data_IF_572287015496
#
_entry.id   IF_572287015496
#
_cell.length_a   1.000
_cell.length_b   1.000
_cell.length_c   1.000
_cell.angle_alpha   90.00
_cell.angle_beta   90.00
_cell.angle_gamma   90.00
#
_symmetry.space_group_name_H-M   'P 1'
#
loop_
_entity.id
_entity.type
_entity.pdbx_description
1 polymer ?
#
# COMPACT_ATOMS: atom_id res chain seq x y z
N UNK A 1 -45.72 6.34 37.83
CA UNK A 1 -44.61 7.33 37.15
C UNK A 1 -43.50 6.84 37.49
N UNK A 2 -42.15 7.21 36.31
CA UNK A 2 -41.10 7.07 36.13
C UNK A 2 -39.96 6.33 36.99
N UNK A 3 -39.14 5.58 36.68
CA UNK A 3 -37.63 5.66 36.65
C UNK A 3 -36.74 5.10 35.76
N UNK A 4 -36.77 5.58 35.30
CA UNK A 4 -35.71 5.17 33.47
C UNK A 4 -34.19 5.39 33.58
N UNK A 5 -33.57 4.33 33.97
CA UNK A 5 -32.30 4.57 33.79
C UNK A 5 -31.59 4.59 32.77
N UNK A 6 -30.93 5.46 32.75
CA UNK A 6 -30.00 6.18 31.28
C UNK A 6 -28.75 5.48 31.99
N UNK A 7 -28.19 4.71 31.38
CA UNK A 7 -27.02 4.02 31.29
C UNK A 7 -26.21 4.85 30.34
N UNK A 8 -25.25 5.50 30.80
CA UNK A 8 -24.05 6.31 30.30
C UNK A 8 -22.92 5.52 29.76
N UNK A 9 -23.25 5.52 28.60
CA UNK A 9 -21.87 4.53 28.04
C UNK A 9 -20.69 5.62 27.69
N UNK A 10 -19.80 5.44 28.58
CA UNK A 10 -18.22 5.71 28.23
C UNK A 10 -17.80 5.97 26.92
N UNK A 11 -17.88 6.66 26.05
CA UNK A 11 -16.78 6.68 24.97
C UNK A 11 -15.21 6.43 26.15
N UNK A 12 -14.69 5.47 25.43
CA UNK A 12 -13.66 5.42 25.58
C UNK A 12 -12.39 6.39 24.57
N UNK A 13 -12.23 7.51 25.02
CA UNK A 13 -11.27 8.20 24.38
C UNK A 13 -10.02 7.00 23.30
N UNK A 14 -10.32 6.40 22.40
CA UNK A 14 -9.05 6.24 21.80
C UNK A 14 -8.07 7.30 21.49
N UNK A 15 -7.03 6.68 22.17
CA UNK A 15 -5.88 8.32 22.00
C UNK A 15 -5.17 7.33 20.61
N UNK A 16 -4.50 8.79 20.39
CA UNK A 16 -3.90 9.20 19.24
C UNK A 16 -2.99 7.95 18.74
N UNK A 17 -2.99 7.07 18.41
CA UNK A 17 -2.02 6.22 17.96
C UNK A 17 -1.47 6.49 16.74
N UNK A 18 -0.17 6.71 17.05
CA UNK A 18 0.59 6.93 16.40
C UNK A 18 0.60 6.02 14.63
N UNK A 19 0.67 6.53 13.48
CA UNK A 19 1.21 5.35 12.54
C UNK A 19 2.39 4.92 12.70
N UNK A 20 2.63 3.50 12.86
CA UNK A 20 4.29 2.88 13.00
C UNK A 20 4.72 1.97 11.51
N UNK A 21 3.95 2.47 10.58
CA UNK A 21 3.60 1.71 9.06
C UNK A 21 3.99 0.43 9.28
N UNK A 22 4.51 -0.20 8.16
CA UNK A 22 4.41 -1.78 8.08
C UNK A 22 5.63 -2.37 8.44
N UNK A 23 6.00 -3.70 8.80
CA UNK A 23 6.75 -4.17 9.02
C UNK A 23 7.55 -4.75 7.70
N UNK A 24 8.79 -4.11 7.28
CA UNK A 24 9.05 -4.26 6.04
C UNK A 24 10.17 -5.15 5.98
N UNK A 25 10.85 -5.34 7.12
CA UNK A 25 12.16 -7.32 7.98
C UNK A 25 11.17 -8.06 7.62
N UNK A 26 9.93 -8.17 7.76
CA UNK A 26 8.88 -9.20 7.71
C UNK A 26 8.40 -9.57 6.86
N UNK A 27 8.08 -8.63 5.99
CA UNK A 27 7.41 -8.46 4.20
C UNK A 27 8.43 -9.23 3.59
N UNK A 28 9.70 -8.63 3.61
CA UNK A 28 10.76 -9.29 2.51
C UNK A 28 11.26 -10.43 3.27
N UNK A 29 11.40 -11.03 3.86
CA UNK A 29 11.66 -12.32 4.94
C UNK A 29 10.62 -13.26 3.81
N UNK A 30 9.16 -12.87 3.77
CA UNK A 30 7.99 -13.75 3.87
C UNK A 30 7.91 -13.31 1.30
N UNK A 31 8.55 -12.28 1.04
CA UNK A 31 8.61 -12.43 -0.41
C UNK A 31 10.05 -13.06 -0.71
N UNK A 32 10.96 -13.02 0.21
CA UNK A 32 12.21 -14.17 -0.26
C UNK A 32 11.69 -15.50 0.25
N UNK A 33 10.95 -15.98 0.98
CA UNK A 33 10.50 -17.55 0.99
C UNK A 33 9.36 -17.85 -0.34
N UNK A 34 8.52 -17.00 -0.31
CA UNK A 34 7.78 -16.90 -1.69
C UNK A 34 8.45 -17.42 -3.00
N UNK A 35 10.07 -16.33 -3.28
CA UNK A 35 10.45 -16.49 -4.26
C UNK A 35 10.96 -17.33 -4.58
N UNK A 36 11.96 -18.11 -3.46
CA UNK A 36 12.52 -19.73 -3.46
C UNK A 36 11.77 -20.36 -3.69
N UNK A 37 10.31 -20.24 -3.24
CA UNK A 37 9.76 -21.73 -3.92
C UNK A 37 8.93 -21.14 -4.93
N UNK A 38 9.45 -20.50 -5.57
CA UNK A 38 8.80 -20.45 -7.07
C UNK A 38 7.04 -20.15 -7.06
N UNK A 39 6.95 -19.07 -6.05
CA UNK A 39 5.28 -18.68 -6.22
C UNK A 39 5.77 -17.36 -6.09
N UNK A 40 5.85 -17.03 -7.63
CA UNK A 40 5.99 -15.50 -7.77
C UNK A 40 4.35 -15.06 -7.80
N UNK A 41 3.40 -15.34 -8.50
CA UNK A 41 1.88 -14.77 -8.53
C UNK A 41 2.11 -14.56 -7.08
N UNK A 42 1.67 -15.65 -5.87
CA UNK A 42 1.24 -14.74 -4.48
C UNK A 42 2.23 -14.14 -3.99
N UNK A 43 4.17 -13.87 -4.60
CA UNK A 43 4.39 -13.17 -3.66
C UNK A 43 4.13 -11.53 -4.52
N UNK A 44 3.35 -11.44 -6.01
CA UNK A 44 3.05 -10.20 -5.89
C UNK A 44 2.05 -9.79 -5.14
N UNK A 45 0.67 -10.51 -5.15
CA UNK A 45 -0.62 -10.66 -4.64
C UNK A 45 -0.17 -10.26 -2.76
N UNK A 46 0.73 -10.82 -2.14
CA UNK A 46 0.95 -10.53 -1.03
C UNK A 46 1.70 -9.07 -0.91
N UNK A 47 2.87 -8.62 -2.15
CA UNK A 47 2.89 -7.47 -2.10
C UNK A 47 1.83 -6.41 -2.20
N UNK A 48 0.88 -6.95 -2.96
CA UNK A 48 -0.02 -5.99 -3.54
C UNK A 48 -1.23 -5.76 -1.88
N UNK A 49 -0.98 -6.58 -1.27
CA UNK A 49 -2.08 -6.28 -0.04
C UNK A 49 -1.08 -5.49 0.78
N UNK A 50 0.24 -5.81 1.04
CA UNK A 50 0.88 -5.01 2.01
C UNK A 50 1.12 -3.37 1.88
N UNK A 51 0.48 -3.16 0.27
CA UNK A 51 0.72 -1.98 0.00
C UNK A 51 -1.01 -1.38 0.03
N UNK A 52 -2.23 -2.19 0.52
CA UNK A 52 -3.24 -1.68 0.63
C UNK A 52 -3.31 -1.38 2.52
N UNK A 53 -2.60 -1.91 3.03
CA UNK A 53 -2.48 -2.26 4.10
C UNK A 53 -1.68 -0.82 4.90
N UNK A 54 -0.70 -0.44 4.13
CA UNK A 54 0.24 0.41 4.00
C UNK A 54 -0.82 1.79 3.82
N UNK A 55 -1.85 2.18 3.15
CA UNK A 55 -2.32 2.84 2.63
C UNK A 55 -3.15 3.16 3.33
N UNK A 56 -4.44 2.37 3.83
CA UNK A 56 -5.34 2.35 5.05
C UNK A 56 -4.75 2.86 6.43
N UNK A 57 -3.43 2.35 6.43
CA UNK A 57 -2.70 2.83 7.93
C UNK A 57 -2.52 4.38 7.49
N UNK A 58 -1.61 5.14 6.76
CA UNK A 58 -1.02 6.21 6.46
C UNK A 58 -2.48 7.26 6.19
N UNK A 59 -3.29 6.94 5.01
CA UNK A 59 -4.00 8.40 4.76
C UNK A 59 -5.63 7.63 5.00
N UNK A 60 -6.03 6.60 5.95
CA UNK A 60 -7.19 6.26 6.23
C UNK A 60 -8.12 6.28 5.06
N UNK A 61 -7.66 5.59 4.09
CA UNK A 61 -8.85 5.72 2.72
C UNK A 61 -8.53 3.74 2.08
N UNK A 62 -9.50 2.99 2.90
CA UNK A 62 -9.32 1.76 2.35
C UNK A 62 -10.27 1.48 1.87
N UNK A 63 -9.68 0.51 0.66
CA UNK A 63 -10.68 0.09 -0.59
C UNK A 63 -11.64 -0.27 -0.27
N UNK A 64 -12.83 -0.07 -1.27
CA UNK A 64 -14.59 -0.04 -0.63
C UNK A 64 -14.85 -1.77 -0.77
N UNK A 65 -15.67 -2.31 -0.21
CA UNK A 65 -16.27 -3.29 -0.74
C UNK A 65 -17.04 -3.67 -2.40
N UNK A 66 -16.77 -4.25 -3.49
CA UNK A 66 -17.03 -4.35 -4.54
C UNK A 66 -15.81 -3.41 -5.51
N UNK A 67 -15.21 -2.22 -4.66
CA UNK A 67 -14.63 -1.65 -5.80
C UNK A 67 -13.30 -2.43 -6.71
N UNK A 68 -12.98 -2.22 -7.97
CA UNK A 68 -12.20 -3.10 -8.32
C UNK A 68 -10.30 -2.46 -8.18
N UNK A 69 -9.24 -3.11 -8.31
CA UNK A 69 -8.19 -2.71 -7.70
C UNK A 69 -7.81 -1.65 -8.52
N UNK A 70 -7.85 -0.96 -9.83
CA UNK A 70 -8.22 -0.24 -10.68
C UNK A 70 -8.63 0.95 -10.41
N UNK A 71 -9.80 0.87 -10.19
CA UNK A 71 -10.99 1.94 -9.72
C UNK A 71 -9.80 2.77 -8.24
N UNK A 72 -9.97 1.84 -7.19
CA UNK A 72 -8.99 1.94 -6.43
C UNK A 72 -7.90 2.70 -6.58
N UNK A 73 -6.59 2.48 -7.36
CA UNK A 73 -5.83 2.86 -7.66
C UNK A 73 -6.33 4.77 -8.10
N UNK A 74 -6.88 4.30 -8.97
CA UNK A 74 -7.62 5.84 -9.72
C UNK A 74 -7.87 6.75 -8.66
N UNK A 75 -8.34 6.09 -7.70
CA UNK A 75 -9.16 6.80 -6.33
C UNK A 75 -7.39 7.20 -5.46
N UNK A 76 -6.70 6.73 -5.33
CA UNK A 76 -5.53 6.75 -4.88
C UNK A 76 -4.78 7.66 -5.56
N UNK A 77 -4.91 8.09 -6.38
CA UNK A 77 -3.93 9.15 -7.71
C UNK A 77 -4.78 10.37 -7.73
N UNK A 78 -5.61 10.52 -7.45
CA UNK A 78 -6.69 11.58 -7.77
C UNK A 78 -6.97 12.31 -6.42
N UNK A 79 -7.49 11.03 -4.82
CA UNK A 79 -7.25 11.64 -3.50
C UNK A 79 -5.45 12.10 -2.79
N UNK A 80 -5.01 11.14 -2.77
CA UNK A 80 -3.85 10.92 -1.94
C UNK A 80 -2.36 11.47 -3.15
N UNK A 81 -2.73 11.87 -4.51
CA UNK A 81 -1.60 12.19 -5.09
C UNK A 81 -0.21 10.65 -5.28
N UNK A 82 -0.47 9.61 -5.49
CA UNK A 82 0.10 8.52 -5.44
C UNK A 82 1.10 9.04 -7.13
N UNK A 83 1.53 8.90 -7.63
CA UNK A 83 1.98 8.80 -8.74
C UNK A 83 1.38 7.66 -9.53
N UNK A 84 1.02 7.94 -10.75
CA UNK A 84 0.30 7.31 -11.70
C UNK A 84 1.55 5.74 -12.79
N UNK A 85 2.59 6.99 -12.98
CA UNK A 85 3.26 5.75 -12.95
C UNK A 85 4.01 4.79 -12.22
N UNK A 86 3.57 5.09 -11.07
CA UNK A 86 4.09 3.90 -10.13
C UNK A 86 2.90 2.87 -9.60
N UNK A 87 1.91 3.40 -9.31
CA UNK A 87 0.48 2.86 -8.95
C UNK A 87 -0.19 1.56 -10.28
N UNK A 88 -0.13 2.64 -11.41
CA UNK A 88 -0.89 1.63 -12.69
C UNK A 88 -0.60 0.49 -12.91
N UNK A 89 1.10 0.68 -13.27
CA UNK A 89 1.68 -0.65 -13.34
C UNK A 89 1.87 -2.36 -12.49
N UNK A 90 1.81 -1.31 -10.92
CA UNK A 90 1.68 -2.31 -9.81
C UNK A 90 0.43 -2.97 -9.95
N UNK A 91 -0.46 -2.24 -10.30
CA UNK A 91 -2.19 -2.52 -9.93
C UNK A 91 -2.31 -3.42 -11.08
N UNK A 92 -1.71 -3.63 -12.67
CA UNK A 92 -1.55 -4.27 -13.36
C UNK A 92 -1.20 -5.54 -13.34
N UNK A 93 0.04 -5.69 -12.40
CA UNK A 93 1.00 -6.75 -12.43
C UNK A 93 0.14 -6.77 -11.47
N UNK A 94 -0.51 -6.77 -10.19
CA UNK A 94 -1.60 -7.28 -8.91
C UNK A 94 -2.50 -8.41 -10.07
N UNK A 95 -3.44 -7.58 -11.24
CA UNK A 95 -4.37 -8.05 -11.59
C UNK A 95 -4.11 -9.24 -12.19
N UNK A 96 -2.97 -9.42 -13.18
CA UNK A 96 -2.38 -10.29 -13.50
C UNK A 96 -1.84 -11.47 -12.90
N UNK A 97 -1.36 -11.22 -12.06
CA UNK A 97 -0.96 -12.29 -10.99
C UNK A 97 -2.48 -12.58 -10.11
N UNK A 98 -3.23 -12.56 -10.05
CA UNK A 98 -4.97 -12.55 -9.60
C UNK A 98 -5.85 -13.39 -10.33
N UNK A 99 -5.59 -13.06 -11.94
CA UNK A 99 -6.62 -13.59 -12.65
C UNK A 99 -6.10 -13.74 -14.42
N UNK A 100 -5.10 -13.53 -14.55
CA UNK A 100 -4.24 -13.98 -15.45
C UNK A 100 -4.15 -15.32 -15.67
N UNK A 101 -4.32 -15.88 -16.61
CA UNK A 101 -3.88 -17.21 -16.89
C UNK A 101 -2.87 -17.54 -17.42
N UNK A 102 -1.70 -16.79 -17.46
CA UNK A 102 -0.46 -16.48 -17.77
C UNK A 102 0.63 -16.84 -16.64
N UNK A 103 1.42 -18.15 -16.45
CA UNK A 103 2.73 -17.91 -15.72
C UNK A 103 3.40 -16.99 -15.73
N UNK A 104 3.25 -16.00 -13.94
CA UNK A 104 4.27 -15.18 -13.34
C UNK A 104 5.53 -15.61 -13.56
N UNK A 105 6.26 -14.77 -14.26
CA UNK A 105 7.54 -15.21 -13.84
C UNK A 105 8.98 -14.69 -13.05
N UNK A 106 10.03 -14.61 -12.76
CA UNK A 106 10.83 -13.84 -12.20
C UNK A 106 11.12 -12.33 -12.25
N UNK A 107 10.68 -12.01 -13.46
CA UNK A 107 11.00 -10.58 -14.02
C UNK A 107 9.81 -9.78 -13.48
N UNK A 108 8.45 -10.37 -14.15
CA UNK A 108 7.12 -9.72 -13.01
C UNK A 108 7.33 -9.55 -11.65
N UNK A 109 7.88 -10.94 -11.47
CA UNK A 109 8.05 -10.25 -9.42
C UNK A 109 9.25 -8.99 -9.46
N UNK A 110 10.25 -8.98 -9.64
CA UNK A 110 11.19 -8.48 -9.86
C UNK A 110 10.56 -6.88 -9.88
N UNK A 111 9.76 -6.31 -10.73
CA UNK A 111 9.75 -5.14 -11.15
C UNK A 111 8.10 -5.07 -10.18
N UNK A 112 7.45 -6.01 -9.65
CA UNK A 112 6.47 -5.85 -8.74
C UNK A 112 7.34 -5.58 -7.48
N UNK A 113 8.23 -6.05 -7.13
CA UNK A 113 9.13 -5.83 -5.49
C UNK A 113 9.40 -4.24 -5.78
N UNK A 114 10.25 -3.79 -6.89
CA UNK A 114 10.28 -2.62 -7.25
C UNK A 114 9.41 -1.32 -6.58
N UNK A 115 8.24 -1.90 -7.69
CA UNK A 115 7.37 -0.83 -7.43
C UNK A 115 6.75 -0.59 -6.27
N UNK A 116 6.52 -1.60 -5.44
CA UNK A 116 6.11 -1.95 -3.99
C UNK A 116 7.06 -1.14 -3.09
N UNK A 117 8.29 -0.94 -3.02
CA UNK A 117 9.67 -0.50 -2.32
C UNK A 117 9.33 1.15 -2.71
N UNK A 118 9.24 1.30 -3.78
CA UNK A 118 9.07 2.64 -4.59
C UNK A 118 7.76 3.15 -3.88
N UNK A 119 6.61 2.59 -4.02
CA UNK A 119 5.41 3.18 -3.55
C UNK A 119 5.49 3.39 -2.00
N UNK A 120 5.99 2.47 -1.58
CA UNK A 120 6.58 2.13 0.19
C UNK A 120 7.30 3.12 0.82
N UNK A 121 8.06 3.70 0.07
CA UNK A 121 9.21 4.91 0.01
C UNK A 121 8.93 6.12 0.13
N UNK A 122 7.55 6.49 -1.11
CA UNK A 122 6.91 7.40 -1.51
C UNK A 122 5.68 7.41 -0.71
N UNK A 123 5.11 6.59 0.07
CA UNK A 123 3.96 6.87 1.13
C UNK A 123 4.58 7.34 2.82
N UNK A 124 5.86 6.28 3.39
CA UNK A 124 6.49 6.70 4.12
C UNK A 124 7.13 8.47 4.05
N UNK A 125 6.80 8.86 3.52
CA UNK A 125 7.96 10.18 3.18
C UNK A 125 9.39 10.17 2.80
N UNK A 126 10.04 8.72 2.37
CA UNK A 126 11.09 8.52 2.03
C UNK A 126 12.35 10.00 1.74
N UNK A 127 13.60 9.72 1.48
CA UNK A 127 14.53 10.83 1.41
C UNK A 127 13.85 11.90 0.79
N UNK A 128 13.76 12.68 1.27
CA UNK A 128 13.32 14.58 1.07
C UNK A 128 14.83 14.35 -0.39
N UNK A 129 14.05 14.42 -0.90
CA UNK A 129 14.62 15.50 -2.66
C UNK A 129 15.63 16.61 -1.94
N UNK A 130 16.49 16.89 -1.36
CA UNK A 130 16.55 17.90 -0.93
C UNK A 130 16.47 18.27 -2.26
N UNK A 131 16.43 20.18 -1.86
CA UNK A 131 16.13 20.84 -3.55
C UNK A 131 17.14 21.43 -3.97
N UNK A 132 17.32 20.81 -5.62
CA UNK A 132 18.10 21.54 -6.16
C UNK A 132 18.04 23.50 -6.12
N UNK A 133 18.27 23.78 -4.84
CA UNK A 133 18.67 25.06 -4.53
C UNK A 133 19.93 25.86 -5.34
N UNK A 134 19.15 26.87 -6.33
CA UNK A 134 20.35 27.83 -6.72
C UNK A 134 21.39 27.02 -7.54
N UNK A 135 21.49 27.03 -9.30
CA UNK A 135 22.06 27.78 -9.58
C UNK A 135 22.97 28.87 -9.55
N UNK A 136 23.90 28.84 -9.00
CA UNK A 136 24.48 30.14 -9.12
C UNK A 136 24.35 31.29 -10.28
N UNK A 137 23.95 32.02 -10.47
CA UNK A 137 23.56 33.41 -11.65
C UNK A 137 25.01 34.37 -11.08
N UNK A 138 26.03 34.42 -11.43
CA UNK A 138 26.91 35.33 -11.48
C UNK A 138 28.24 34.81 -12.58
#
# INVERSE_FOLDING_TARGET
MARREKKKKKKKKTGKVRFEGINMSFIKGKLESLQQGKRFQEAIIYAYYNYLQLVQNRYKVPRRPGQTAREYAMAMVKQVKIPPTMLYPFTTLFEEARFGNQQTDINKLNEAIQLFVNLHDRIMGGPKQVGTEGAPTA
#
